data_IF_121556211581
#
_entry.id   IF_121556211581
#
_cell.length_a   1.000
_cell.length_b   1.000
_cell.length_c   1.000
_cell.angle_alpha   90.00
_cell.angle_beta   90.00
_cell.angle_gamma   90.00
#
_symmetry.space_group_name_H-M   'P 1'
#
loop_
_entity.id
_entity.type
_entity.pdbx_description
1 polymer ?
#
# COMPACT_ATOMS: atom_id res chain seq x y z
N UNK A 1 0.18 -17.92 -21.02
CA UNK A 1 0.62 -19.55 -20.66
C UNK A 1 1.87 -19.01 -19.48
N UNK A 2 1.26 -19.50 -18.24
CA UNK A 2 1.96 -19.18 -17.46
C UNK A 2 3.54 -20.26 -17.25
N UNK A 3 4.44 -19.40 -17.62
CA UNK A 3 5.88 -19.79 -17.15
C UNK A 3 6.12 -20.39 -15.80
N UNK A 4 6.62 -21.97 -16.04
CA UNK A 4 6.48 -23.16 -14.95
C UNK A 4 7.97 -22.57 -14.00
N UNK A 5 7.69 -21.73 -12.71
CA UNK A 5 8.37 -21.04 -12.19
C UNK A 5 9.58 -22.56 -11.25
N UNK A 6 10.59 -21.89 -11.33
CA UNK A 6 11.95 -23.09 -10.33
C UNK A 6 10.70 -22.96 -8.71
N UNK A 7 10.82 -24.01 -7.87
CA UNK A 7 10.78 -23.72 -6.51
C UNK A 7 11.58 -22.27 -5.68
N UNK A 8 12.60 -21.90 -6.27
CA UNK A 8 13.50 -20.82 -6.22
C UNK A 8 12.67 -19.66 -6.44
N UNK A 9 12.41 -19.33 -7.90
CA UNK A 9 11.64 -18.20 -8.06
C UNK A 9 10.12 -18.49 -7.36
N UNK A 10 9.37 -19.25 -7.56
CA UNK A 10 8.59 -19.12 -6.70
C UNK A 10 8.48 -18.74 -5.25
N UNK A 11 9.42 -19.00 -4.51
CA UNK A 11 9.68 -18.68 -3.20
C UNK A 11 10.19 -16.97 -3.16
N UNK A 12 10.64 -16.62 -4.17
CA UNK A 12 11.33 -15.22 -4.03
C UNK A 12 9.77 -14.83 -4.18
N UNK A 13 9.15 -14.72 -5.53
CA UNK A 13 8.19 -14.22 -5.81
C UNK A 13 7.02 -14.33 -4.61
N UNK A 14 7.23 -15.44 -3.81
CA UNK A 14 6.03 -15.16 -2.51
C UNK A 14 6.65 -14.51 -1.58
N UNK A 15 7.71 -14.08 -1.04
CA UNK A 15 8.60 -12.92 -0.38
C UNK A 15 7.84 -11.84 -1.09
N UNK A 16 8.30 -11.22 -2.12
CA UNK A 16 8.03 -9.54 -2.09
C UNK A 16 6.41 -9.87 -2.20
N UNK A 17 5.31 -10.51 -3.01
CA UNK A 17 4.43 -10.19 -2.98
C UNK A 17 3.84 -10.10 -1.33
N UNK A 18 4.31 -11.45 -0.31
CA UNK A 18 4.14 -11.16 1.36
C UNK A 18 4.48 -9.49 1.70
N UNK A 19 5.87 -9.03 1.14
CA UNK A 19 6.61 -7.71 1.43
C UNK A 19 5.24 -6.52 1.66
N UNK A 20 5.13 -7.12 0.16
CA UNK A 20 3.67 -5.49 -0.39
C UNK A 20 2.36 -5.90 -0.17
N UNK A 21 1.99 -7.33 -0.02
CA UNK A 21 0.56 -7.27 1.30
C UNK A 21 0.95 -6.69 2.75
N UNK A 22 1.47 -6.61 3.37
CA UNK A 22 2.30 -5.88 4.53
C UNK A 22 2.28 -4.47 4.44
N UNK A 23 2.80 -3.89 3.18
CA UNK A 23 3.11 -2.64 3.24
C UNK A 23 1.57 -2.25 2.97
N UNK A 24 0.60 -2.55 1.77
CA UNK A 24 -0.66 -1.82 1.70
C UNK A 24 -2.04 -2.33 2.76
N UNK A 25 -1.14 -3.16 3.85
CA UNK A 25 -2.20 -3.29 4.67
C UNK A 25 -2.03 -2.92 5.97
N UNK A 26 -0.77 -1.85 6.38
CA UNK A 26 -0.06 -0.85 6.87
C UNK A 26 -0.71 0.27 6.03
N UNK A 27 -0.78 0.59 5.24
CA UNK A 27 -1.11 1.80 4.68
C UNK A 27 -2.52 1.99 4.64
N UNK A 28 -3.28 1.14 4.51
CA UNK A 28 -4.59 0.35 4.78
C UNK A 28 -5.42 0.95 6.49
N UNK A 29 -4.63 0.69 7.11
CA UNK A 29 -4.78 0.86 8.70
C UNK A 29 -4.33 2.12 9.08
N UNK A 30 -3.24 2.92 9.04
CA UNK A 30 -2.48 3.99 8.77
C UNK A 30 -3.82 5.04 8.38
N UNK A 31 -4.07 4.93 7.14
CA UNK A 31 -4.72 5.90 6.55
C UNK A 31 -6.33 5.89 7.58
N UNK A 32 -7.12 4.79 8.23
CA UNK A 32 -8.19 4.83 9.37
C UNK A 32 -7.84 5.32 10.40
N UNK A 33 -7.15 5.01 10.76
CA UNK A 33 -6.07 5.88 12.39
C UNK A 33 -6.08 7.14 12.35
N UNK A 34 -5.59 7.38 10.41
CA UNK A 34 -5.36 9.42 10.56
C UNK A 34 -6.77 9.69 10.65
N UNK A 35 -8.08 9.15 9.88
CA UNK A 35 -9.18 9.61 9.66
C UNK A 35 -9.99 9.73 10.62
N UNK A 36 -9.77 8.91 11.91
CA UNK A 36 -10.23 8.98 13.03
C UNK A 36 -9.70 10.28 14.20
N UNK A 37 -8.34 11.07 13.31
CA UNK A 37 -8.06 11.81 14.31
C UNK A 37 -8.26 13.27 13.59
N UNK A 38 -9.07 13.41 12.56
CA UNK A 38 -9.21 14.57 11.65
C UNK A 38 -10.74 15.02 12.23
N UNK A 39 -10.64 16.39 12.44
CA UNK A 39 -11.87 16.91 12.56
C UNK A 39 -12.64 16.92 11.59
N UNK A 40 -12.29 17.48 10.43
CA UNK A 40 -12.93 17.62 9.16
C UNK A 40 -13.25 16.64 7.78
N UNK A 41 -14.42 16.78 7.99
CA UNK A 41 -15.35 15.43 7.27
C UNK A 41 -14.87 15.05 6.27
N UNK A 42 -14.72 15.78 4.70
CA UNK A 42 -14.37 15.83 3.58
C UNK A 42 -13.00 15.16 3.48
N UNK A 43 -11.95 15.67 4.53
CA UNK A 43 -10.59 14.94 4.63
C UNK A 43 -10.86 13.50 4.92
N UNK A 44 -11.39 13.56 6.09
CA UNK A 44 -12.12 11.95 6.48
C UNK A 44 -12.41 11.21 5.71
N UNK A 45 -13.23 11.55 4.86
CA UNK A 45 -13.87 10.85 3.43
C UNK A 45 -12.80 10.68 2.65
N UNK A 46 -11.83 11.64 2.71
CA UNK A 46 -10.28 11.52 1.09
C UNK A 46 -9.36 10.15 2.05
N UNK A 47 -9.46 10.23 3.24
CA UNK A 47 -8.75 8.81 3.71
C UNK A 47 -9.17 7.51 3.98
N UNK A 48 -10.68 7.84 4.26
CA UNK A 48 -11.17 6.88 4.21
C UNK A 48 -11.27 5.87 2.75
N UNK A 49 -11.65 6.67 1.53
CA UNK A 49 -11.29 6.18 0.41
C UNK A 49 -9.66 5.79 -0.37
N UNK A 50 -8.68 6.28 0.73
CA UNK A 50 -7.46 5.76 0.59
C UNK A 50 -7.37 4.35 1.40
N UNK A 51 -7.58 4.44 2.61
CA UNK A 51 -7.64 3.00 3.12
C UNK A 51 -8.51 2.38 2.30
N UNK A 52 -9.76 2.22 1.74
CA UNK A 52 -10.67 1.57 1.25
C UNK A 52 -9.55 0.79 -0.33
N UNK A 53 -9.01 1.57 -0.82
CA UNK A 53 -7.68 0.95 -2.21
C UNK A 53 -6.75 0.17 -1.37
N UNK A 54 -6.39 0.45 -0.78
CA UNK A 54 -4.96 -0.10 -0.06
C UNK A 54 -5.60 -1.42 0.93
N UNK A 55 -6.74 -1.89 0.93
CA UNK A 55 -7.47 -2.99 1.62
C UNK A 55 -7.34 -3.66 0.57
N UNK A 56 -8.06 -2.90 -0.88
CA UNK A 56 -8.11 -3.43 -2.15
C UNK A 56 -7.11 -4.03 -2.85
N UNK A 57 -6.19 -3.75 -2.51
CA UNK A 57 -4.89 -3.92 -3.14
C UNK A 57 -4.14 -5.00 -2.32
N UNK A 58 -4.32 -5.05 -1.01
CA UNK A 58 -3.92 -6.23 -0.04
C UNK A 58 -4.64 -7.38 -0.25
N UNK A 59 -5.94 -7.11 -0.62
CA UNK A 59 -6.79 -8.66 -1.09
C UNK A 59 -6.38 -9.18 -2.37
N UNK A 60 -5.85 -8.44 -3.26
CA UNK A 60 -5.64 -8.74 -4.87
C UNK A 60 -3.80 -9.48 -4.30
N UNK A 61 -3.32 -9.37 -3.46
CA UNK A 61 -1.79 -9.50 -3.23
C UNK A 61 -2.11 -11.28 -2.67
N UNK A 62 -3.09 -10.70 -1.75
CA UNK A 62 -3.27 -12.06 -0.65
C UNK A 62 -4.08 -13.48 -1.35
N UNK A 63 -4.89 -12.78 -2.75
CA UNK A 63 -5.23 -13.66 -3.41
C UNK A 63 -4.42 -14.42 -4.23
N UNK A 64 -3.42 -14.19 -4.80
CA UNK A 64 -1.96 -14.18 -5.70
C UNK A 64 -1.11 -14.55 -4.91
N UNK A 65 -1.16 -14.81 -3.65
CA UNK A 65 0.18 -15.34 -2.72
C UNK A 65 -0.78 -16.88 -2.41
N UNK A 66 -2.03 -17.00 -2.35
CA UNK A 66 -3.00 -18.02 -1.92
C UNK A 66 -2.73 -18.98 -3.36
N UNK A 67 -3.11 -18.13 -4.54
CA UNK A 67 -2.92 -18.66 -6.08
C UNK A 67 -1.57 -19.39 -6.33
N UNK A 68 -0.42 -19.07 -5.78
CA UNK A 68 0.93 -19.42 -5.80
C UNK A 68 1.17 -20.57 -4.65
N UNK A 69 0.10 -21.01 -3.72
CA UNK A 69 0.30 -21.83 -2.58
C UNK A 69 0.74 -21.27 -1.42
N UNK A 70 0.94 -20.05 -1.17
CA UNK A 70 1.69 -19.41 -0.34
C UNK A 70 0.58 -19.20 0.82
N UNK A 71 0.81 -18.82 1.66
CA UNK A 71 0.13 -18.04 3.41
C UNK A 71 0.13 -16.78 2.97
N UNK A 72 -0.65 -15.33 3.35
CA UNK A 72 -0.86 -13.76 3.27
C UNK A 72 -0.42 -14.15 4.36
N UNK A 73 0.88 -13.03 5.55
CA UNK A 73 1.02 -12.87 6.35
C UNK A 73 -0.09 -12.63 7.08
N UNK A 74 0.11 -12.25 8.35
CA UNK A 74 -0.86 -11.89 9.52
C UNK A 74 -0.63 -10.08 9.21
N UNK A 75 -2.01 -9.11 9.64
CA UNK A 75 -2.09 -7.72 9.24
C UNK A 75 -1.19 -7.54 10.63
N UNK A 76 -0.24 -6.21 9.96
CA UNK A 76 0.82 -5.70 10.45
C UNK A 76 0.45 -4.79 11.93
N UNK A 77 0.93 -4.88 12.99
CA UNK A 77 0.59 -4.16 14.44
C UNK A 77 0.80 -2.67 14.54
N UNK A 78 0.26 -2.29 13.48
CA UNK A 78 0.35 -0.22 14.39
C UNK A 78 0.83 0.11 15.73
N UNK A 79 1.19 1.39 15.63
CA UNK A 79 1.15 1.53 17.32
C UNK A 79 0.17 2.25 17.36
N UNK A 80 -0.44 2.33 18.75
CA UNK A 80 -1.84 2.71 19.79
C UNK A 80 -2.33 3.89 18.99
N UNK A 81 -1.51 4.77 18.19
CA UNK A 81 -2.10 6.28 18.00
C UNK A 81 -1.42 6.91 16.87
N UNK A 82 -1.04 6.14 15.84
CA UNK A 82 -0.34 6.69 14.40
C UNK A 82 -1.49 7.89 13.95
N UNK A 83 -0.26 9.49 14.57
CA UNK A 83 -0.54 10.82 14.21
C UNK A 83 -0.82 10.78 12.78
N UNK A 84 -1.46 12.06 11.80
CA UNK A 84 -1.33 11.92 10.42
C UNK A 84 -0.05 12.78 9.94
N UNK A 85 0.87 13.14 11.13
CA UNK A 85 2.10 13.00 10.41
C UNK A 85 3.14 11.90 10.62
N UNK A 86 2.69 10.96 10.74
CA UNK A 86 3.35 10.00 10.93
C UNK A 86 3.29 9.04 9.89
N UNK A 87 1.72 9.03 9.26
CA UNK A 87 1.13 9.04 7.99
C UNK A 87 1.73 9.37 6.76
N UNK A 88 2.29 10.74 7.16
CA UNK A 88 2.38 11.33 6.12
C UNK A 88 3.96 11.13 6.01
N UNK A 89 5.16 10.84 6.88
CA UNK A 89 6.54 10.71 7.01
C UNK A 89 6.38 8.47 6.30
N UNK A 90 5.49 7.80 6.80
CA UNK A 90 5.53 6.75 6.35
C UNK A 90 5.26 6.50 4.14
N UNK A 91 4.20 7.72 4.14
CA UNK A 91 4.08 7.83 2.75
C UNK A 91 5.42 8.16 1.93
N UNK A 92 5.89 9.29 2.45
CA UNK A 92 7.07 9.66 1.78
C UNK A 92 8.55 8.59 1.66
N UNK A 93 8.77 7.71 3.07
CA UNK A 93 9.90 7.25 3.20
C UNK A 93 9.74 5.87 2.23
N UNK A 94 8.51 5.44 1.58
CA UNK A 94 8.54 4.63 1.03
C UNK A 94 7.81 4.22 -0.45
N UNK A 95 7.98 5.60 -1.22
CA UNK A 95 7.36 4.90 -2.58
C UNK A 95 8.05 5.31 -3.83
N UNK A 96 9.61 5.92 -3.51
CA UNK A 96 10.47 6.14 -4.74
C UNK A 96 11.39 4.76 -5.57
N UNK A 97 11.41 3.77 -4.25
CA UNK A 97 12.43 3.07 -4.17
C UNK A 97 12.42 1.37 -5.15
N UNK A 98 10.82 0.82 -4.66
CA UNK A 98 10.62 -0.72 -4.44
C UNK A 98 9.74 -1.17 -5.84
N UNK A 99 9.24 -0.29 -6.50
CA UNK A 99 8.20 -0.46 -8.11
C UNK A 99 9.25 -0.97 -9.18
N UNK A 100 10.45 -0.10 -9.19
CA UNK A 100 11.40 -0.21 -10.08
C UNK A 100 11.91 -1.56 -10.38
N UNK A 101 12.15 -2.51 -9.08
CA UNK A 101 12.81 -3.60 -9.33
C UNK A 101 12.21 -4.65 -9.56
N UNK A 102 10.94 -4.76 -9.16
CA UNK A 102 9.99 -5.87 -9.97
C UNK A 102 9.11 -5.81 -10.75
N UNK A 103 8.59 -4.69 -11.48
CA UNK A 103 8.45 -4.65 -12.75
C UNK A 103 9.73 -5.49 -14.32
N UNK A 104 10.63 -5.99 -13.52
CA UNK A 104 11.59 -5.76 -14.64
C UNK A 104 12.00 -7.98 -14.56
N UNK A 105 11.19 -8.37 -13.40
CA UNK A 105 11.50 -9.95 -13.15
C UNK A 105 10.29 -10.80 -13.26
N UNK A 106 8.89 -9.28 -13.41
CA UNK A 106 7.70 -10.57 -13.20
C UNK A 106 7.64 -11.88 -13.89
N UNK A 107 7.18 -12.78 -13.64
CA UNK A 107 7.10 -14.22 -14.61
C UNK A 107 5.90 -14.43 -15.25
N UNK A 108 4.54 -13.34 -15.19
CA UNK A 108 3.70 -13.27 -15.60
C UNK A 108 2.74 -12.19 -15.55
N UNK A 109 2.13 -12.02 -16.98
CA UNK A 109 1.49 -10.68 -17.30
C UNK A 109 0.35 -10.18 -16.69
N UNK A 110 -0.54 -11.31 -16.02
CA UNK A 110 -1.49 -10.80 -14.83
C UNK A 110 -1.14 -10.11 -13.80
N UNK A 111 0.27 -10.68 -13.08
CA UNK A 111 0.95 -10.41 -11.92
C UNK A 111 1.60 -8.57 -12.49
N UNK A 112 1.93 -8.48 -13.38
CA UNK A 112 2.62 -7.20 -14.39
C UNK A 112 1.43 -6.26 -14.18
N UNK A 113 0.19 -6.82 -14.82
CA UNK A 113 -1.06 -5.87 -14.80
C UNK A 113 -1.21 -5.54 -13.42
N UNK A 114 -1.33 -6.50 -12.13
CA UNK A 114 -1.78 -6.04 -11.03
C UNK A 114 -0.92 -4.86 -10.70
N UNK A 115 0.19 -5.10 -10.51
CA UNK A 115 1.37 -4.13 -9.68
C UNK A 115 1.29 -2.98 -10.69
N UNK A 116 1.48 -2.44 -11.58
CA UNK A 116 1.35 -1.70 -12.73
C UNK A 116 -0.53 -1.04 -12.06
N UNK A 117 -1.58 -1.44 -12.31
CA UNK A 117 -2.62 -1.25 -11.45
C UNK A 117 -2.43 -0.64 -10.18
N UNK A 118 -1.74 -1.21 -9.08
CA UNK A 118 -1.67 -0.96 -7.84
C UNK A 118 -0.71 0.15 -7.97
N UNK A 119 0.37 0.59 -8.71
CA UNK A 119 1.08 1.85 -8.82
C UNK A 119 0.70 2.86 -9.14
N UNK A 120 -0.26 2.41 -10.24
CA UNK A 120 -1.43 3.77 -10.68
C UNK A 120 -2.46 4.26 -9.32
N UNK A 121 -3.01 3.32 -8.71
CA UNK A 121 -4.11 3.98 -7.82
C UNK A 121 -3.05 4.43 -6.17
N UNK A 122 -2.00 3.82 -6.46
CA UNK A 122 -0.52 4.79 -5.49
C UNK A 122 0.04 5.71 -5.70
N UNK A 123 -0.09 6.36 -7.07
CA UNK A 123 0.17 7.37 -7.33
C UNK A 123 -1.21 8.45 -7.17
N UNK A 124 -2.41 7.90 -7.57
CA UNK A 124 -3.60 8.54 -6.84
C UNK A 124 -3.42 8.93 -5.56
N UNK A 125 -3.32 7.88 -4.92
CA UNK A 125 -3.07 7.84 -3.12
C UNK A 125 -2.40 8.66 -2.93
N UNK A 126 -1.09 9.15 -3.39
CA UNK A 126 0.10 10.14 -3.11
C UNK A 126 -0.72 11.75 -3.36
N UNK A 127 -1.09 12.05 -4.39
CA UNK A 127 -2.08 13.39 -4.91
C UNK A 127 -3.16 13.60 -3.61
N UNK A 128 -4.11 12.59 -3.26
CA UNK A 128 -4.91 12.95 -3.17
C UNK A 128 -4.43 13.16 -1.10
N UNK A 129 -3.31 12.56 -0.46
CA UNK A 129 -3.06 12.92 0.86
C UNK A 129 -2.35 14.40 0.63
N UNK A 130 -1.59 14.44 -0.14
CA UNK A 130 -0.89 15.70 -0.45
C UNK A 130 -2.42 16.81 -0.27
N UNK A 131 -3.13 16.69 -0.85
CA UNK A 131 -4.44 18.00 -0.94
C UNK A 131 -4.78 17.94 0.38
N UNK A 132 -5.01 16.62 1.26
CA UNK A 132 -5.09 16.11 2.46
C UNK A 132 -4.16 17.21 3.94
N UNK A 133 -3.04 16.79 3.09
CA UNK A 133 -2.02 18.02 3.89
C UNK A 133 -2.22 19.38 4.03
N UNK A 134 -2.13 19.66 2.78
CA UNK A 134 -1.91 20.95 2.74
C UNK A 134 -3.04 22.21 2.90
N UNK A 135 -4.21 21.34 3.67
CA UNK A 135 -5.57 21.69 4.21
C UNK A 135 -5.46 21.45 5.49
N UNK A 136 -4.77 20.79 6.11
CA UNK A 136 -4.67 20.15 7.46
C UNK A 136 -3.48 21.26 8.05
N UNK A 137 -2.38 21.52 7.31
CA UNK A 137 -1.30 22.42 7.72
C UNK A 137 -0.81 22.79 6.55
N UNK A 138 -1.57 24.16 5.84
CA UNK A 138 -0.85 25.12 5.26
C UNK A 138 -0.07 25.55 4.89
N UNK A 139 1.27 25.01 5.78
CA UNK A 139 2.62 26.28 5.76
C UNK A 139 3.76 25.18 6.21
N UNK A 140 3.11 23.84 7.26
CA UNK A 140 4.13 23.03 7.44
C UNK A 140 4.61 23.52 8.81
N UNK A 141 3.66 24.22 9.69
CA UNK A 141 3.83 24.77 11.24
C UNK A 141 3.83 23.91 12.17
N UNK A 142 3.10 22.28 11.79
CA UNK A 142 3.04 21.67 13.10
C UNK A 142 4.36 20.85 13.99
N UNK A 143 4.95 21.99 14.37
CA UNK A 143 5.60 21.65 15.59
C UNK A 143 7.27 20.93 15.36
#
# INVERSE_FOLDING_TARGET
MLKLLSAQERQQLLQVLAERYRDESSDAMLAEQAAEGLPYPHLRQTLQRIAERERQHAQWLGEKIRALGGTPPPSPTLPDQATWQELLAAYESEKADKVAYLENTLPDEELEALFHRIAQEEQQNVEELRQVLTRVDPYGLGA
#
